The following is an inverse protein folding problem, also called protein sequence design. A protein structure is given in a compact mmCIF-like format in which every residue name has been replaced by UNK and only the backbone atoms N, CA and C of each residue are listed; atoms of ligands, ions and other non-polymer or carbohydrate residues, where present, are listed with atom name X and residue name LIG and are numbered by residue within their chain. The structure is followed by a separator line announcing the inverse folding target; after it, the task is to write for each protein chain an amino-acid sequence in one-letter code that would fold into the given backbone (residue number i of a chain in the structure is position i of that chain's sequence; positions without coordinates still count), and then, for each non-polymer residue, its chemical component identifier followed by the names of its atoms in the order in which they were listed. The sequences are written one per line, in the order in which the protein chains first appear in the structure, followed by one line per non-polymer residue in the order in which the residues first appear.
data_IF_065972548694
#
_entry.id   IF_065972548694
#
_cell.length_a   1.000
_cell.length_b   1.000
_cell.length_c   1.000
_cell.angle_alpha   90.00
_cell.angle_beta   90.00
_cell.angle_gamma   90.00
#
_symmetry.space_group_name_H-M   'P 1'
#
loop_
_entity.id
_entity.type
_entity.pdbx_description
1 polymer ?
#
# COMPACT_ATOMS: atom_id res chain seq x y z
N UNK A 1 29.16 -27.78 36.09
CA UNK A 1 28.03 -26.69 35.45
C UNK A 1 28.87 -26.50 34.67
N UNK A 2 28.27 -26.90 32.80
CA UNK A 2 29.24 -26.80 31.89
C UNK A 2 28.35 -26.45 30.70
N UNK A 3 27.00 -27.70 31.04
CA UNK A 3 26.75 -28.03 29.18
C UNK A 3 25.30 -27.25 29.75
N UNK A 4 24.25 -26.33 30.66
CA UNK A 4 23.17 -26.14 30.47
C UNK A 4 22.80 -24.69 30.06
N UNK A 5 24.49 -23.67 29.93
CA UNK A 5 24.23 -22.41 29.59
C UNK A 5 23.94 -22.45 27.59
N UNK A 6 24.70 -23.99 26.68
CA UNK A 6 24.38 -23.74 25.71
C UNK A 6 23.08 -23.91 25.10
N UNK A 7 22.11 -24.33 26.08
CA UNK A 7 21.25 -24.90 25.25
C UNK A 7 20.20 -23.42 25.50
N UNK A 8 20.45 -22.74 26.00
CA UNK A 8 19.42 -21.61 26.11
C UNK A 8 20.01 -20.18 25.27
N UNK A 9 21.11 -20.41 24.43
CA UNK A 9 21.46 -19.80 23.32
C UNK A 9 20.47 -20.01 22.06
N UNK A 10 20.52 -21.25 21.56
CA UNK A 10 19.52 -22.18 20.74
C UNK A 10 18.23 -21.70 20.59
N UNK A 11 17.41 -21.58 21.96
CA UNK A 11 15.90 -21.60 21.90
C UNK A 11 15.76 -20.23 21.34
N UNK A 12 16.24 -19.17 21.29
CA UNK A 12 16.44 -17.91 20.54
C UNK A 12 15.97 -17.47 19.68
N UNK A 13 16.60 -18.49 18.27
CA UNK A 13 16.49 -18.84 17.14
C UNK A 13 15.39 -18.97 16.41
N UNK A 14 14.21 -19.90 17.46
CA UNK A 14 12.97 -20.23 16.36
C UNK A 14 11.77 -19.73 16.32
N UNK A 15 12.01 -18.31 17.23
CA UNK A 15 10.95 -17.40 17.02
C UNK A 15 10.96 -16.27 15.98
N UNK A 16 11.69 -16.49 15.06
CA UNK A 16 12.54 -15.71 14.11
C UNK A 16 11.63 -16.59 12.42
N UNK A 17 10.52 -17.40 12.51
CA UNK A 17 9.61 -17.35 11.64
C UNK A 17 8.68 -15.68 11.56
N UNK A 18 9.51 -14.66 11.63
CA UNK A 18 8.94 -13.04 11.32
C UNK A 18 8.30 -13.23 9.96
N UNK A 19 7.04 -13.91 10.00
CA UNK A 19 5.96 -12.93 9.13
C UNK A 19 6.02 -11.61 9.23
N UNK A 20 6.85 -11.02 8.69
CA UNK A 20 7.31 -9.23 8.89
C UNK A 20 6.07 -8.82 9.06
N UNK A 21 5.07 -8.46 10.13
CA UNK A 21 3.71 -8.44 10.52
C UNK A 21 3.77 -6.69 9.25
N UNK A 22 2.76 -6.99 8.41
CA UNK A 22 2.41 -5.99 7.06
C UNK A 22 2.58 -4.53 8.05
N UNK A 23 3.44 -3.36 7.31
CA UNK A 23 3.57 -2.15 7.97
C UNK A 23 1.77 -1.87 8.04
N UNK A 24 1.10 -1.87 7.27
CA UNK A 24 -0.51 -0.84 7.29
C UNK A 24 -1.16 -2.33 7.49
N UNK A 25 -1.47 -2.23 9.00
CA UNK A 25 -2.79 -3.69 9.63
C UNK A 25 -3.99 -2.52 9.61
N UNK A 26 -4.43 -1.11 10.00
CA UNK A 26 -5.50 -0.72 9.64
C UNK A 26 -5.02 0.75 8.85
N UNK A 27 -6.12 1.24 8.60
CA UNK A 27 -6.09 2.26 7.06
C UNK A 27 -5.53 3.94 7.74
N UNK A 28 -5.59 3.73 9.29
CA UNK A 28 -4.64 5.08 9.65
C UNK A 28 -3.12 4.81 9.78
N UNK A 29 -2.97 3.10 9.53
CA UNK A 29 -1.01 2.83 9.47
C UNK A 29 -0.64 2.84 8.07
N UNK A 30 -1.42 3.79 7.13
CA UNK A 30 -0.78 4.33 5.92
C UNK A 30 -0.31 5.56 6.17
N UNK A 31 0.14 5.92 6.80
CA UNK A 31 1.31 7.07 7.85
C UNK A 31 2.79 6.51 7.46
N UNK A 32 2.97 5.12 8.17
CA UNK A 32 3.63 4.00 8.14
C UNK A 32 4.57 4.25 6.91
N UNK A 33 4.10 3.91 6.18
CA UNK A 33 4.57 4.15 4.82
C UNK A 33 5.19 5.45 4.05
N UNK A 34 4.53 6.59 4.60
CA UNK A 34 4.70 7.49 4.57
C UNK A 34 6.06 7.98 5.36
N UNK A 35 6.41 7.46 6.70
CA UNK A 35 7.28 7.73 7.81
C UNK A 35 8.60 7.08 7.11
N UNK A 36 8.27 6.03 6.54
CA UNK A 36 8.96 4.99 6.06
C UNK A 36 9.38 4.96 4.68
N UNK A 37 9.45 5.90 4.10
CA UNK A 37 9.31 6.11 2.85
C UNK A 37 10.57 5.90 1.75
N UNK A 38 11.03 5.57 2.14
CA UNK A 38 12.70 6.00 2.06
C UNK A 38 13.02 3.99 2.02
N UNK A 39 12.36 3.48 2.59
CA UNK A 39 12.20 1.82 2.30
C UNK A 39 11.74 1.24 0.67
N UNK A 40 11.10 2.44 0.38
CA UNK A 40 10.32 2.13 -0.76
C UNK A 40 10.37 3.15 -1.96
N UNK A 41 11.39 3.85 -2.06
CA UNK A 41 11.40 5.20 -2.76
C UNK A 41 12.63 4.13 -3.77
N UNK A 42 12.24 4.47 -5.15
CA UNK A 42 13.40 3.18 -6.14
C UNK A 42 13.27 1.79 -6.21
N UNK A 43 12.01 1.33 -5.55
CA UNK A 43 11.12 0.14 -5.80
C UNK A 43 10.33 -0.07 -6.61
N UNK A 44 9.74 -1.27 -6.63
CA UNK A 44 8.60 -1.85 -7.76
C UNK A 44 7.07 -1.38 -6.38
N UNK A 45 6.33 -0.89 -7.16
CA UNK A 45 5.29 -0.54 -6.23
C UNK A 45 4.64 -1.87 -5.59
N UNK A 46 4.68 -3.34 -6.30
CA UNK A 46 4.35 -4.40 -5.52
C UNK A 46 4.63 -4.17 -4.45
N UNK A 47 6.19 -3.85 -3.53
CA UNK A 47 6.87 -4.08 -2.89
C UNK A 47 6.10 -2.44 -1.36
N UNK A 48 5.26 -1.96 -1.74
CA UNK A 48 4.76 -1.19 -1.40
C UNK A 48 3.09 -1.86 -0.76
N UNK A 49 2.58 -2.25 -1.92
CA UNK A 49 1.47 -3.20 -2.06
C UNK A 49 1.40 -4.13 -0.97
N UNK A 50 2.27 -4.76 -1.13
CA UNK A 50 2.29 -6.34 0.24
C UNK A 50 2.45 -6.12 1.64
N UNK A 51 3.05 -4.38 2.21
CA UNK A 51 2.71 -3.83 3.10
C UNK A 51 1.42 -3.82 3.82
N UNK A 52 0.67 -4.04 2.83
CA UNK A 52 -1.33 -3.06 3.30
C UNK A 52 -1.54 -4.95 3.36
N UNK A 53 -2.46 -4.32 4.51
CA UNK A 53 -3.06 -5.47 4.90
C UNK A 53 -4.87 -5.27 4.68
N UNK A 54 -5.32 -4.03 4.66
CA UNK A 54 -6.42 -3.72 4.93
C UNK A 54 -6.90 -4.04 3.16
N UNK A 55 -7.94 -4.57 2.91
CA UNK A 55 -8.91 -4.39 1.40
C UNK A 55 -8.89 -3.01 1.35
N UNK A 56 -8.20 -2.68 -0.35
CA UNK A 56 -8.09 -1.21 -0.83
C UNK A 56 -9.88 -1.63 -1.57
N UNK A 57 -10.39 -0.66 -1.11
CA UNK A 57 -12.34 -0.90 -1.99
C UNK A 57 -12.12 0.13 -3.68
N UNK A 58 -10.86 0.83 -3.51
CA UNK A 58 -11.12 2.24 -4.30
C UNK A 58 -10.05 2.57 -4.89
N UNK A 59 -9.31 2.78 -6.27
CA UNK A 59 -8.36 2.88 -7.23
C UNK A 59 -8.37 4.05 -7.71
N UNK A 60 -7.67 4.92 -8.04
CA UNK A 60 -7.80 5.78 -9.03
C UNK A 60 -6.29 6.06 -9.62
N UNK A 61 -5.35 5.97 -10.80
CA UNK A 61 -4.72 6.68 -11.56
C UNK A 61 -4.98 7.76 -11.89
N UNK A 62 -3.81 9.20 -11.95
CA UNK A 62 -3.55 10.03 -12.08
C UNK A 62 -2.72 10.19 -12.83
N UNK A 63 -2.64 9.71 -14.57
CA UNK A 63 -1.68 10.47 -15.76
C UNK A 63 -1.31 11.34 -15.80
N UNK A 64 -1.34 12.24 -15.08
CA UNK A 64 -0.66 13.85 -15.47
C UNK A 64 0.82 13.41 -14.81
N UNK A 65 1.66 14.74 -14.91
CA UNK A 65 2.97 14.31 -14.32
C UNK A 65 3.00 15.39 -12.74
N UNK A 66 3.54 14.55 -11.92
CA UNK A 66 3.97 13.53 -12.05
C UNK A 66 2.91 12.33 -11.62
N UNK A 67 2.53 10.66 -11.99
CA UNK A 67 1.37 9.55 -12.35
C UNK A 67 1.37 9.52 -10.84
N UNK A 68 0.32 9.13 -10.53
CA UNK A 68 0.21 8.71 -9.17
C UNK A 68 -0.84 7.62 -9.35
N UNK A 69 -0.98 6.72 -8.14
CA UNK A 69 -1.86 5.74 -7.98
C UNK A 69 -2.33 6.64 -6.67
N UNK A 70 -3.75 6.38 -6.47
CA UNK A 70 -4.80 6.71 -4.85
C UNK A 70 -5.74 5.58 -4.50
N UNK A 71 -4.59 4.85 -3.39
CA UNK A 71 -5.51 3.48 -2.87
C UNK A 71 -6.05 4.59 -1.89
N UNK A 72 -7.52 3.43 -1.77
CA UNK A 72 -8.49 4.13 -0.49
C UNK A 72 -8.84 2.69 -0.16
N UNK A 73 -9.13 2.65 1.82
CA UNK A 73 -10.06 1.52 1.82
C UNK A 73 -11.47 1.55 2.31
N UNK A 74 -12.23 2.47 1.46
CA UNK A 74 -13.47 3.00 1.26
C UNK A 74 -13.98 3.03 0.02
N UNK A 75 -15.27 2.33 -0.13
CA UNK A 75 -15.75 2.40 -2.04
C UNK A 75 -16.20 3.43 -1.90
N UNK A 76 -16.72 3.71 -3.16
CA UNK A 76 -17.15 5.50 -3.22
C UNK A 76 -18.21 5.64 -2.75
N UNK A 77 -19.64 4.75 -2.83
CA UNK A 77 -20.64 5.20 -1.41
C UNK A 77 -20.40 5.77 0.03
N UNK A 78 -19.12 4.70 0.60
CA UNK A 78 -18.79 5.56 1.67
C UNK A 78 -18.31 6.70 2.11
N UNK A 79 -17.51 7.34 0.59
CA UNK A 79 -17.12 7.94 0.49
C UNK A 79 -17.76 9.46 0.25
N UNK A 80 -18.66 9.08 -0.46
CA UNK A 80 -19.72 10.28 -0.50
C UNK A 80 -20.98 10.57 0.54
N UNK A 81 -20.59 9.28 1.30
CA UNK A 81 -21.65 9.77 2.69
C UNK A 81 -20.47 10.24 3.65
N UNK A 82 -19.33 10.38 3.55
CA UNK A 82 -18.37 11.39 4.40
C UNK A 82 -18.52 12.63 4.58
N UNK A 83 -19.12 12.93 5.59
CA UNK A 83 -19.69 14.47 5.49
C UNK A 83 -18.74 15.71 4.99
N UNK A 84 -17.44 14.86 5.65
CA UNK A 84 -15.85 15.56 4.66
C UNK A 84 -15.06 14.56 3.95
N UNK A 85 -14.91 14.54 3.12
CA UNK A 85 -13.83 13.15 1.92
C UNK A 85 -12.44 13.54 2.59
N UNK A 86 -12.28 14.57 3.52
CA UNK A 86 -10.95 14.75 3.58
C UNK A 86 -10.65 14.05 5.44
N UNK A 87 -11.73 13.50 6.01
CA UNK A 87 -11.82 12.47 6.63
C UNK A 87 -11.21 11.48 6.50
N UNK A 88 -11.39 10.27 5.48
CA UNK A 88 -10.62 9.22 4.96
C UNK A 88 -9.19 9.41 4.13
N UNK A 89 -8.58 7.88 4.34
CA UNK A 89 -7.60 7.90 4.77
C UNK A 89 -7.12 7.65 2.89
N UNK A 90 -6.85 8.25 2.49
CA UNK A 90 -6.11 8.32 0.64
C UNK A 90 -4.75 8.50 0.97
N UNK A 91 -3.87 7.07 0.22
CA UNK A 91 -2.81 6.63 -0.05
C UNK A 91 -2.13 6.92 -1.48
N UNK A 92 -1.15 8.22 -2.01
CA UNK A 92 -0.94 8.13 -2.85
C UNK A 92 0.36 7.81 -3.07
N UNK A 93 0.87 6.78 -4.01
CA UNK A 93 1.95 6.48 -4.64
C UNK A 93 2.28 6.91 -5.93
N UNK A 94 3.37 7.67 -5.85
CA UNK A 94 4.04 8.43 -7.17
C UNK A 94 4.79 7.56 -7.73
N UNK A 95 4.56 7.08 -9.23
CA UNK A 95 5.40 6.49 -9.60
C UNK A 95 6.04 7.36 -10.77
N UNK A 96 7.26 6.81 -11.51
CA UNK A 96 8.35 7.48 -12.29
C UNK A 96 7.90 7.11 -13.94
N UNK A 97 7.25 6.56 -14.17
CA UNK A 97 6.75 5.50 -15.34
C UNK A 97 5.33 6.66 -15.48
N UNK A 98 5.33 6.58 -16.71
CA UNK A 98 4.04 7.03 -17.67
C UNK A 98 2.54 6.12 -16.93
N UNK A 99 1.53 6.57 -16.45
CA UNK A 99 0.98 5.82 -16.04
C UNK A 99 -0.19 5.57 -17.20
N UNK A 100 -0.55 4.11 -17.70
CA UNK A 100 -1.71 4.39 -18.33
C UNK A 100 -2.26 3.50 -17.84
N UNK A 101 -3.40 4.78 -17.31
CA UNK A 101 -4.87 4.32 -16.57
C UNK A 101 -5.90 4.73 -17.65
N UNK A 102 -6.64 3.84 -17.64
CA UNK A 102 -8.17 4.37 -18.83
C UNK A 102 -9.41 3.93 -17.96
N UNK A 103 -10.12 4.51 -17.36
CA UNK A 103 -10.43 4.46 -16.20
C UNK A 103 -12.18 4.42 -16.55
N UNK A 104 -12.38 4.74 -17.89
CA UNK A 104 -13.71 4.61 -19.00
C UNK A 104 -13.55 3.44 -19.90
N UNK A 105 -11.95 2.93 -19.76
CA UNK A 105 -11.97 1.27 -20.78
C UNK A 105 -12.16 0.12 -19.64
N UNK A 106 -12.31 0.49 -18.39
CA UNK A 106 -12.53 -0.65 -17.23
C UNK A 106 -13.78 -1.35 -17.19
N UNK A 107 -14.33 -2.73 -17.02
CA UNK A 107 -15.61 -3.03 -17.27
C UNK A 107 -16.23 -2.24 -16.46
N UNK A 108 -17.71 -2.31 -16.47
CA UNK A 108 -18.79 -1.36 -15.91
C UNK A 108 -18.69 -2.30 -14.08
N UNK A 109 -18.42 -1.16 -13.15
CA UNK A 109 -19.16 -1.88 -11.67
C UNK A 109 -17.51 -2.03 -11.30
N UNK A 110 -16.56 -2.50 -12.05
CA UNK A 110 -15.16 -2.41 -11.37
C UNK A 110 -14.12 -1.48 -11.88
N UNK A 111 -14.68 -0.31 -12.01
CA UNK A 111 -14.08 0.51 -12.94
C UNK A 111 -12.78 1.15 -11.33
N UNK A 112 -13.31 1.12 -9.97
CA UNK A 112 -12.03 1.58 -9.12
C UNK A 112 -11.72 0.16 -8.51
N UNK A 113 -12.13 -1.10 -9.35
CA UNK A 113 -11.31 -2.51 -8.01
C UNK A 113 -9.76 -2.68 -8.69
N UNK A 114 -8.79 -3.03 -7.41
CA UNK A 114 -7.53 -3.16 -7.96
C UNK A 114 -7.66 -4.48 -8.23
N UNK A 115 -7.47 -5.10 -9.40
CA UNK A 115 -7.50 -6.03 -9.80
C UNK A 115 -6.07 -7.23 -9.97
N UNK A 116 -5.82 -8.35 -9.92
CA UNK A 116 -4.25 -9.34 -10.49
C UNK A 116 -3.97 -8.95 -11.39
N UNK A 117 -4.28 -8.35 -12.66
CA UNK A 117 -4.22 -7.45 -13.77
C UNK A 117 -3.38 -6.55 -13.48
N UNK A 118 -4.28 -5.53 -12.88
CA UNK A 118 -3.25 -4.81 -12.51
C UNK A 118 -2.14 -4.52 -11.83
N UNK A 119 -1.88 -5.73 -10.48
CA UNK A 119 -1.32 -6.14 -10.32
C UNK A 119 0.61 -6.23 -10.95
N UNK A 120 -0.10 -7.09 -11.87
CA UNK A 120 1.03 -7.68 -12.95
C UNK A 120 1.61 -6.03 -14.02
N UNK A 121 0.41 -6.10 -14.13
CA UNK A 121 0.77 -4.69 -15.25
C UNK A 121 1.47 -3.03 -14.82
N UNK A 122 0.61 -3.37 -13.51
CA UNK A 122 1.61 -1.99 -12.66
C UNK A 122 2.85 -2.19 -11.25
N UNK A 123 2.18 -3.38 -11.17
CA UNK A 123 2.89 -3.32 -10.04
C UNK A 123 5.12 -3.61 -10.02
N UNK A 124 5.15 -3.62 -10.89
CA UNK A 124 7.17 -3.07 -11.11
C UNK A 124 7.29 -2.12 -11.51
N UNK A 125 6.40 -1.06 -11.56
CA UNK A 125 6.59 0.81 -11.71
C UNK A 125 7.48 1.45 -10.18
N UNK A 126 7.95 2.30 -10.51
CA UNK A 126 9.10 2.35 -9.88
C UNK A 126 8.42 3.44 -8.72
N UNK A 127 8.30 3.14 -7.93
CA UNK A 127 8.07 4.52 -6.76
C UNK A 127 9.07 5.26 -6.69
N UNK A 128 8.65 7.03 -6.62
CA UNK A 128 9.39 7.81 -6.51
C UNK A 128 8.65 8.39 -5.22
N UNK A 129 7.45 8.76 -4.81
CA UNK A 129 6.86 9.27 -3.27
C UNK A 129 5.53 8.73 -3.46
N UNK A 130 5.63 8.48 -1.82
CA UNK A 130 4.27 8.64 -1.12
C UNK A 130 4.01 9.69 0.05
N UNK A 131 2.46 9.81 -0.79
CA UNK A 131 1.56 10.59 0.00
C UNK A 131 0.74 10.16 1.10
N UNK A 132 0.40 10.61 2.06
CA UNK A 132 -1.17 10.25 2.82
C UNK A 132 -1.50 11.44 3.17
N UNK A 133 -2.84 11.51 2.88
CA UNK A 133 -4.02 12.54 3.38
C UNK A 133 -5.00 11.70 3.66
N UNK A 134 -6.06 12.75 4.46
CA UNK A 134 -6.46 11.92 5.96
C UNK A 134 -6.47 12.56 7.09
N UNK A 135 -6.95 12.22 8.08
CA UNK A 135 -6.87 12.63 9.30
C UNK A 135 -5.92 11.11 9.91
N UNK A 136 -5.10 11.74 11.11
CA UNK A 136 -4.05 11.08 11.85
C UNK A 136 -4.92 10.56 13.22
#
# INVERSE_FOLDING_TARGET
MKNTIKFLAFLSFIISSCQAQQLVQVPNDAYKLKTNEQNFINKPLKDVLKEIKPEVKFVLGTTDSPSYFTFRFKNREELNKAANNTDAIGLHIYVKEPLNWHFDQRPKGKEYEWTKEDLEKYGNLTVIRIKVTGKQ
#
